data_IF_450050314122
#
_entry.id   IF_450050314122
#
_cell.length_a   1.000
_cell.length_b   1.000
_cell.length_c   1.000
_cell.angle_alpha   90.00
_cell.angle_beta   90.00
_cell.angle_gamma   90.00
#
_symmetry.space_group_name_H-M   'P 1'
#
loop_
_entity.id
_entity.type
_entity.pdbx_description
1 polymer ?
#
# COMPACT_ATOMS: atom_id res chain seq x y z
N UNK A 1 -9.98 26.53 -37.37
CA UNK A 1 -8.95 26.01 -36.58
C UNK A 1 -9.45 25.83 -35.50
N UNK A 2 -10.08 24.89 -34.62
CA UNK A 2 -10.23 24.54 -33.00
C UNK A 2 -9.38 24.11 -32.92
N UNK A 3 -8.94 24.70 -31.70
CA UNK A 3 -7.79 24.30 -30.84
C UNK A 3 -8.19 22.95 -30.29
N UNK A 4 -7.42 21.73 -30.90
CA UNK A 4 -7.24 20.09 -30.15
C UNK A 4 -7.16 20.61 -28.76
N UNK A 5 -7.96 20.68 -27.54
CA UNK A 5 -7.52 20.20 -26.22
C UNK A 5 -6.66 19.11 -26.85
N UNK A 6 -5.21 18.89 -26.15
CA UNK A 6 -4.49 18.08 -25.89
C UNK A 6 -5.01 17.18 -24.57
N UNK A 7 -6.11 16.11 -25.13
CA UNK A 7 -5.93 15.35 -23.52
C UNK A 7 -4.55 15.39 -23.60
N UNK A 8 -3.60 15.43 -22.85
CA UNK A 8 -2.48 14.95 -22.20
C UNK A 8 -3.25 14.03 -20.96
N UNK A 9 -3.31 12.73 -21.76
CA UNK A 9 -3.28 11.77 -21.07
C UNK A 9 -2.67 11.23 -20.05
N UNK A 10 -2.78 11.63 -18.86
CA UNK A 10 -1.73 11.45 -17.80
C UNK A 10 -1.50 10.18 -17.71
N UNK A 11 -0.22 10.11 -18.12
CA UNK A 11 0.75 8.61 -17.93
C UNK A 11 0.73 8.20 -16.44
N UNK A 12 0.13 7.07 -16.53
CA UNK A 12 0.10 5.94 -14.88
C UNK A 12 1.61 6.45 -14.32
N UNK A 13 2.86 5.92 -15.25
CA UNK A 13 3.94 6.22 -14.80
C UNK A 13 4.55 8.07 -14.49
N UNK A 14 3.86 8.89 -14.53
CA UNK A 14 4.32 10.13 -14.09
C UNK A 14 3.59 9.88 -12.72
N UNK A 15 2.37 9.55 -12.67
CA UNK A 15 1.87 9.39 -11.12
C UNK A 15 2.41 8.48 -10.25
N UNK A 16 2.83 7.50 -10.72
CA UNK A 16 3.90 6.19 -9.71
C UNK A 16 5.12 6.98 -9.38
N UNK A 17 5.84 7.62 -10.12
CA UNK A 17 7.21 7.80 -9.99
C UNK A 17 7.01 9.86 -9.23
N UNK A 18 5.65 10.01 -9.09
CA UNK A 18 5.49 11.19 -8.38
C UNK A 18 5.00 10.72 -6.99
N UNK A 19 4.10 9.53 -6.70
CA UNK A 19 4.17 9.17 -5.66
C UNK A 19 5.25 8.65 -5.09
N UNK A 20 6.41 8.08 -5.30
CA UNK A 20 7.77 7.60 -5.03
C UNK A 20 8.16 8.88 -4.66
N UNK A 21 8.37 10.15 -5.08
CA UNK A 21 8.77 11.64 -4.58
C UNK A 21 7.86 11.70 -3.69
N UNK A 22 7.20 12.30 -3.18
CA UNK A 22 6.37 12.56 -2.36
C UNK A 22 6.54 11.63 -1.18
N UNK A 23 6.63 10.34 -0.94
CA UNK A 23 6.99 9.63 -0.24
C UNK A 23 8.33 9.54 0.39
N UNK A 24 9.18 10.05 -0.45
CA UNK A 24 10.57 9.96 -0.49
C UNK A 24 10.84 11.20 0.42
N UNK A 25 9.78 12.60 0.00
CA UNK A 25 9.93 13.56 0.64
C UNK A 25 9.17 13.40 1.92
N UNK A 26 9.00 12.94 2.74
CA UNK A 26 7.89 13.18 3.60
C UNK A 26 6.31 12.65 3.44
N UNK A 27 5.54 13.08 2.41
CA UNK A 27 4.36 13.51 1.76
C UNK A 27 3.57 12.24 1.70
N UNK A 28 3.35 11.65 2.69
CA UNK A 28 2.69 10.31 2.60
C UNK A 28 0.97 10.31 2.40
N UNK A 29 0.48 11.49 2.72
CA UNK A 29 -0.55 11.10 1.96
C UNK A 29 -0.58 11.48 0.65
N UNK A 30 -0.13 12.74 0.14
CA UNK A 30 0.16 12.60 -1.49
C UNK A 30 0.47 11.80 -2.23
N UNK A 31 1.42 10.77 -1.99
CA UNK A 31 1.84 9.76 -2.37
C UNK A 31 0.87 8.71 -2.54
N UNK A 32 -0.25 8.04 -1.20
CA UNK A 32 -1.09 7.38 -1.58
C UNK A 32 -2.38 7.61 -2.51
N UNK A 33 -2.31 9.10 -2.43
CA UNK A 33 -2.95 9.63 -3.69
C UNK A 33 -2.55 9.26 -5.35
N UNK A 34 -1.34 9.66 -5.44
CA UNK A 34 -0.56 8.83 -6.63
C UNK A 34 -0.80 7.62 -6.99
N UNK A 35 -0.02 6.79 -5.65
CA UNK A 35 -0.37 5.05 -5.86
C UNK A 35 -2.01 4.62 -6.25
N UNK A 36 -2.57 5.69 -5.37
CA UNK A 36 -4.50 5.24 -5.84
C UNK A 36 -4.60 5.30 -7.28
N UNK A 37 -3.80 5.97 -7.68
CA UNK A 37 -4.20 6.19 -9.72
C UNK A 37 -3.39 5.24 -9.94
N UNK A 38 -2.61 4.94 -9.78
CA UNK A 38 -1.99 3.87 -10.42
C UNK A 38 -2.41 2.17 -10.21
N UNK A 39 -3.01 1.95 -8.93
CA UNK A 39 -3.26 0.66 -8.73
C UNK A 39 -3.97 -0.17 -9.26
N UNK A 40 -4.20 -0.02 -10.58
CA UNK A 40 -5.46 -0.92 -11.10
C UNK A 40 -5.03 -0.74 -12.70
N UNK A 41 -3.56 -0.01 -13.08
CA UNK A 41 -2.95 -0.24 -13.95
C UNK A 41 -1.56 -1.29 -14.52
N UNK A 42 -1.82 -2.12 -15.41
CA UNK A 42 -1.26 -3.13 -15.50
C UNK A 42 0.41 -3.45 -14.81
N UNK A 43 0.89 -2.51 -14.80
CA UNK A 43 2.35 -2.00 -15.01
C UNK A 43 3.04 -1.74 -13.78
N UNK A 44 1.90 -1.13 -13.23
CA UNK A 44 2.39 -0.35 -12.08
C UNK A 44 1.15 -0.83 -10.93
N UNK A 45 0.40 -1.07 -11.33
CA UNK A 45 -0.77 -1.68 -10.48
C UNK A 45 -0.27 -2.27 -8.69
N UNK A 46 1.09 -3.48 -9.21
CA UNK A 46 1.29 -4.24 -8.37
C UNK A 46 2.03 -4.01 -7.25
N UNK A 47 3.08 -3.02 -7.74
CA UNK A 47 4.20 -2.18 -7.21
C UNK A 47 3.21 -0.58 -6.35
N UNK A 48 2.56 -0.48 -6.78
CA UNK A 48 1.75 0.46 -6.35
C UNK A 48 0.79 0.36 -5.01
N UNK A 49 0.40 -1.06 -5.12
CA UNK A 49 -0.38 -1.77 -3.80
C UNK A 49 0.51 -1.93 -2.74
N UNK A 50 2.13 -2.50 -2.90
CA UNK A 50 3.05 -2.86 -2.81
C UNK A 50 3.78 -1.58 -1.36
N UNK A 51 3.29 -0.59 -2.37
CA UNK A 51 3.82 0.87 -1.30
C UNK A 51 3.16 1.28 -0.78
N UNK A 52 1.73 1.63 -0.84
CA UNK A 52 0.73 1.73 -0.13
C UNK A 52 0.50 0.77 1.10
N UNK A 53 0.80 -0.67 0.90
CA UNK A 53 0.81 -1.36 2.11
C UNK A 53 1.72 -0.67 3.02
N UNK A 54 3.39 -0.25 2.67
CA UNK A 54 4.09 -0.11 3.16
C UNK A 54 4.05 1.59 4.22
N UNK A 55 3.51 2.35 3.11
CA UNK A 55 2.77 3.21 4.06
C UNK A 55 2.43 3.23 5.37
N UNK A 56 1.16 2.44 4.99
CA UNK A 56 0.29 2.05 6.06
C UNK A 56 0.81 1.21 7.37
N UNK A 57 1.79 0.49 7.19
CA UNK A 57 2.86 -0.26 8.36
C UNK A 57 3.61 0.64 9.35
N UNK A 58 4.28 1.31 7.93
CA UNK A 58 5.59 1.75 8.53
C UNK A 58 5.32 3.07 10.03
N UNK A 59 5.93 2.61 11.14
CA UNK A 59 5.65 3.50 12.65
C UNK A 59 5.47 4.96 12.43
N UNK A 60 6.71 5.03 11.70
CA UNK A 60 6.93 6.32 11.37
C UNK A 60 6.21 7.64 10.82
N UNK A 61 5.52 7.41 10.29
CA UNK A 61 4.11 7.72 9.49
C UNK A 61 2.99 8.33 10.24
N UNK A 62 3.34 8.96 11.51
CA UNK A 62 2.26 9.27 12.57
C UNK A 62 1.92 10.36 12.30
N UNK A 63 2.24 11.00 10.83
CA UNK A 63 1.15 12.19 10.00
C UNK A 63 0.46 11.71 8.88
N UNK A 64 0.23 10.32 9.07
CA UNK A 64 -0.95 9.52 8.41
C UNK A 64 -2.26 9.59 9.45
N UNK A 65 -3.03 10.38 9.35
CA UNK A 65 -4.46 10.09 10.44
C UNK A 65 -5.07 9.81 8.89
N UNK A 66 -5.69 8.71 8.56
CA UNK A 66 -6.33 7.77 7.27
C UNK A 66 -7.39 9.06 7.10
N UNK A 67 -7.86 9.95 8.05
CA UNK A 67 -8.74 10.68 8.33
C UNK A 67 -8.75 11.55 6.84
N UNK A 68 -7.84 12.11 5.98
CA UNK A 68 -6.57 13.03 5.41
C UNK A 68 -6.73 11.99 3.32
N UNK A 69 -7.12 11.31 3.57
CA UNK A 69 -6.88 10.47 2.35
C UNK A 69 -8.32 10.62 1.60
N UNK A 70 -9.04 11.92 1.41
CA UNK A 70 -10.01 11.79 0.18
C UNK A 70 -9.47 11.09 -0.93
N UNK A 71 -10.11 9.88 -1.10
CA UNK A 71 -10.23 9.46 -2.50
C UNK A 71 -11.49 9.28 -3.03
N UNK A 72 -11.85 9.83 -4.05
CA UNK A 72 -12.84 10.00 -5.18
C UNK A 72 -12.63 8.32 -5.40
N UNK A 73 -13.60 7.93 -5.22
CA UNK A 73 -14.79 6.68 -5.49
C UNK A 73 -13.95 5.12 -4.96
N UNK A 74 -12.66 4.79 -4.50
CA UNK A 74 -12.15 3.54 -4.84
C UNK A 74 -11.33 3.56 -3.22
N UNK A 75 -11.82 2.45 -2.54
CA UNK A 75 -11.41 1.29 -1.64
C UNK A 75 -10.00 2.17 -1.00
N UNK A 76 -10.31 3.10 -0.17
CA UNK A 76 -9.44 3.50 1.10
C UNK A 76 -11.03 4.12 2.01
N UNK A 77 -11.55 3.28 2.78
CA UNK A 77 -12.33 3.16 3.69
C UNK A 77 -12.38 4.52 4.80
N UNK A 78 -12.55 5.98 4.83
CA UNK A 78 -13.16 6.14 5.68
C UNK A 78 -13.13 5.79 7.00
N UNK A 79 -12.53 4.71 7.49
CA UNK A 79 -12.45 4.23 8.82
C UNK A 79 -12.41 5.26 9.71
N UNK A 80 -13.14 5.97 10.69
CA UNK A 80 -12.79 6.50 11.51
C UNK A 80 -12.68 5.48 12.97
N UNK A 81 -11.06 5.00 12.72
CA UNK A 81 -10.42 4.21 14.03
C UNK A 81 -10.14 5.04 15.09
N UNK A 82 -11.22 4.85 16.22
CA UNK A 82 -9.59 5.24 17.21
C UNK A 82 -8.40 4.32 17.40
N UNK A 83 -7.78 5.22 17.57
CA UNK A 83 -5.92 5.05 17.25
C UNK A 83 -5.65 5.14 15.90
N UNK A 84 -5.06 6.06 15.38
CA UNK A 84 -4.89 6.18 13.83
C UNK A 84 -4.07 4.65 13.51
N UNK A 85 -2.58 4.14 14.39
CA UNK A 85 -2.37 3.10 14.20
C UNK A 85 -3.18 1.99 13.55
N UNK A 86 -4.14 1.65 14.27
CA UNK A 86 -5.31 0.39 14.20
C UNK A 86 -6.12 0.20 12.80
N UNK A 87 -6.36 1.84 12.50
CA UNK A 87 -7.19 2.15 11.15
C UNK A 87 -5.71 1.51 10.10
N UNK A 88 -4.49 2.26 10.02
CA UNK A 88 -3.52 1.80 9.15
C UNK A 88 -3.71 0.51 8.76
N UNK A 89 -3.36 -0.24 9.52
CA UNK A 89 -3.32 -1.99 9.57
C UNK A 89 -4.75 -2.38 9.01
N UNK A 90 -5.47 -1.90 9.08
CA UNK A 90 -6.64 -2.43 9.01
C UNK A 90 -6.86 -1.85 6.94
N UNK A 91 -6.29 -0.89 6.33
CA UNK A 91 -6.05 -0.41 5.47
C UNK A 91 -4.80 -1.07 4.70
N UNK A 92 -3.55 -2.14 5.17
CA UNK A 92 -3.15 -2.42 4.85
C UNK A 92 -3.78 -3.84 4.47
N UNK A 93 -4.17 -4.49 5.61
CA UNK A 93 -4.62 -6.08 5.42
C UNK A 93 -5.85 -5.75 3.94
N UNK A 94 -6.73 -5.03 3.79
CA UNK A 94 -7.48 -4.64 2.79
C UNK A 94 -6.74 -4.28 1.38
N UNK A 95 -5.65 -3.79 1.69
CA UNK A 95 -4.72 -3.66 0.56
C UNK A 95 -4.29 -4.95 0.11
N UNK A 96 -3.55 -5.75 1.14
CA UNK A 96 -3.05 -6.99 0.64
C UNK A 96 -4.01 -7.98 0.21
N UNK A 97 -5.32 -7.70 0.60
CA UNK A 97 -6.30 -8.87 -0.29
C UNK A 97 -6.84 -8.54 -1.59
N UNK A 98 -6.48 -7.22 -1.48
CA UNK A 98 -6.43 -6.59 -3.25
C UNK A 98 -5.27 -7.24 -4.16
N UNK A 99 -4.39 -6.65 -3.23
CA UNK A 99 -2.74 -7.57 -3.96
C UNK A 99 -3.19 -9.09 -4.36
N UNK A 100 -3.32 -9.79 -3.62
CA UNK A 100 -3.38 -11.17 -3.62
C UNK A 100 -4.54 -11.62 -4.70
N UNK A 101 -5.89 -10.99 -4.48
CA UNK A 101 -6.68 -11.31 -5.74
C UNK A 101 -6.61 -10.76 -6.76
N UNK A 102 -5.73 -10.08 -7.05
CA UNK A 102 -5.60 -9.30 -8.62
C UNK A 102 -3.73 -10.07 -9.19
N UNK A 103 -3.30 -10.43 -7.95
CA UNK A 103 -1.86 -11.38 -8.39
C UNK A 103 -1.63 -11.98 -8.42
N UNK A 104 -2.42 -12.85 -7.32
CA UNK A 104 -2.30 -13.93 -6.57
C UNK A 104 -1.79 -14.68 -5.65
N UNK A 105 -1.68 -15.34 -5.17
CA UNK A 105 -0.49 -15.68 -3.75
C UNK A 105 0.88 -15.97 -4.16
N UNK A 106 1.38 -15.30 -3.71
CA UNK A 106 3.36 -15.15 -4.06
C UNK A 106 4.02 -15.05 -2.89
N UNK A 107 5.57 -14.58 -3.16
CA UNK A 107 6.47 -14.20 -1.77
C UNK A 107 5.88 -12.53 -1.88
N UNK A 108 5.78 -11.97 -2.26
CA UNK A 108 5.47 -10.54 -2.05
C UNK A 108 4.24 -10.33 -1.03
N UNK A 109 3.50 -10.97 -1.51
CA UNK A 109 1.66 -11.09 -0.51
C UNK A 109 1.91 -11.46 0.52
N UNK A 110 2.96 -12.62 0.84
CA UNK A 110 3.48 -13.49 2.10
C UNK A 110 4.53 -12.91 3.03
N UNK A 111 5.29 -11.81 2.68
CA UNK A 111 6.22 -11.05 3.09
C UNK A 111 5.21 -10.14 3.58
N UNK A 112 4.09 -9.26 3.11
CA UNK A 112 3.41 -8.06 3.01
C UNK A 112 2.45 -8.41 4.69
N UNK A 113 2.15 -9.91 4.80
CA UNK A 113 1.48 -10.64 5.38
C UNK A 113 1.91 -10.64 6.70
N UNK A 114 3.26 -11.25 7.05
CA UNK A 114 4.12 -10.83 7.94
C UNK A 114 4.66 -9.63 8.46
N UNK A 115 4.68 -8.83 7.57
CA UNK A 115 4.96 -7.39 8.09
C UNK A 115 3.90 -6.65 8.42
N UNK A 116 3.00 -6.69 8.16
CA UNK A 116 1.26 -6.37 8.59
C UNK A 116 1.10 -7.10 10.15
N UNK A 117 1.49 -8.82 10.25
CA UNK A 117 1.49 -9.02 11.67
C UNK A 117 2.69 -7.98 13.00
N UNK A 118 3.84 -7.95 12.48
CA UNK A 118 4.77 -7.20 13.35
C UNK A 118 4.14 -6.33 13.34
N UNK A 119 3.23 -4.97 12.45
CA UNK A 119 2.74 -3.82 12.75
C UNK A 119 2.26 -3.88 14.24
N UNK A 120 1.05 -4.60 14.33
CA UNK A 120 0.64 -5.48 15.25
C UNK A 120 0.74 -4.94 16.63
N UNK A 121 1.91 -4.97 16.92
CA UNK A 121 2.81 -5.07 18.14
C UNK A 121 2.71 -5.72 18.86
N UNK A 122 1.86 -7.28 19.01
CA UNK A 122 1.78 -7.81 19.52
C UNK A 122 2.88 -9.44 19.46
N UNK A 123 2.68 -9.86 20.85
CA UNK A 123 3.70 -11.25 20.75
C UNK A 123 3.41 -12.76 19.60
N UNK A 124 1.62 -12.79 19.74
CA UNK A 124 1.51 -13.63 18.98
C UNK A 124 1.50 -13.79 17.20
N UNK A 125 1.52 -12.54 16.96
CA UNK A 125 1.27 -12.23 15.82
C UNK A 125 3.18 -11.89 15.22
N UNK A 126 3.95 -11.37 16.28
CA UNK A 126 5.67 -11.36 16.03
C UNK A 126 5.85 -12.97 15.90
N UNK A 127 5.71 -14.03 17.05
CA UNK A 127 6.34 -15.33 16.61
C UNK A 127 5.81 -15.82 15.61
N UNK A 128 4.08 -15.80 14.71
CA UNK A 128 3.63 -16.72 13.65
C UNK A 128 4.32 -16.17 12.81
N UNK A 129 5.05 -14.29 12.49
CA UNK A 129 5.42 -13.88 11.36
C UNK A 129 7.20 -14.37 11.64
N UNK A 130 7.71 -14.55 12.66
CA UNK A 130 9.07 -15.22 13.02
C UNK A 130 8.99 -16.53 12.23
N UNK A 131 8.05 -17.50 12.54
CA UNK A 131 7.85 -18.92 11.81
C UNK A 131 7.67 -18.73 10.48
N UNK A 132 7.13 -17.97 9.85
CA UNK A 132 6.61 -17.75 8.19
C UNK A 132 7.97 -17.56 7.67
N UNK A 133 8.31 -16.60 7.92
CA UNK A 133 9.78 -16.18 7.79
C UNK A 133 11.04 -17.27 7.80
N UNK A 134 10.91 -17.90 8.72
CA UNK A 134 12.11 -19.39 8.41
C UNK A 134 11.55 -20.56 7.46
N UNK A 135 10.58 -19.97 7.50
CA UNK A 135 9.78 -21.41 5.96
C UNK A 135 10.34 -20.77 5.39
N UNK A 136 9.81 -19.51 4.92
CA UNK A 136 10.66 -18.64 3.30
C UNK A 136 12.17 -18.83 3.20
N UNK A 137 12.71 -18.50 4.24
CA UNK A 137 14.41 -18.89 4.06
C UNK A 137 15.05 -20.55 3.54
N UNK A 138 13.83 -21.36 4.13
CA UNK A 138 14.37 -23.03 3.72
C UNK A 138 13.82 -23.06 2.11
N UNK A 139 12.76 -22.59 1.74
CA UNK A 139 12.04 -22.83 0.78
C UNK A 139 12.57 -22.55 -0.80
N UNK A 140 13.03 -23.56 -0.68
CA UNK A 140 13.81 -23.77 -2.55
C UNK A 140 13.53 -22.74 -3.40
N UNK A 141 12.07 -22.65 -3.66
CA UNK A 141 10.94 -22.05 -4.31
C UNK A 141 12.11 -20.47 -4.84
N UNK A 142 12.40 -20.00 -3.93
CA UNK A 142 12.57 -18.58 -3.47
C UNK A 142 14.45 -18.41 -3.63
#
# INVERSE_FOLDING_TARGET
PKSQQLNLNIDPGYFYCKGLYEWYTGNTSDALKCFNKTRSIPLWGQISLCHMIEICINPENENFSGENVDVDGDLILKEKAANSQEGNIRTAEKLLLELKSKYGANLNTRIFNNLIRLAKRNKLDAEAALNDFIEILTDERY
#
